data_IF_301523790652
#
_entry.id   IF_301523790652
#
_cell.length_a   1.000
_cell.length_b   1.000
_cell.length_c   1.000
_cell.angle_alpha   90.00
_cell.angle_beta   90.00
_cell.angle_gamma   90.00
#
_symmetry.space_group_name_H-M   'P 1'
#
loop_
_entity.id
_entity.type
_entity.pdbx_description
1 polymer ?
#
# COMPACT_ATOMS: atom_id res chain seq x y z
N UNK A 1 0.73 -8.07 -5.50
CA UNK A 1 -0.64 -8.08 -6.69
C UNK A 1 -1.52 -7.18 -5.91
N UNK A 2 -2.16 -6.71 -6.75
CA UNK A 2 -3.74 -6.12 -6.45
C UNK A 2 -4.38 -7.09 -6.23
N UNK A 3 -5.64 -7.08 -5.20
CA UNK A 3 -6.78 -7.98 -5.02
C UNK A 3 -7.77 -6.85 -5.66
N UNK A 4 -8.23 -6.63 -7.05
CA UNK A 4 -9.01 -5.77 -7.55
C UNK A 4 -10.52 -6.09 -7.23
N UNK A 5 -10.79 -7.61 -6.90
CA UNK A 5 -12.16 -8.23 -6.34
C UNK A 5 -12.04 -7.40 -4.69
N UNK A 6 -11.51 -7.09 -4.17
CA UNK A 6 -11.70 -7.06 -2.79
C UNK A 6 -10.94 -5.81 -2.74
N UNK A 7 -11.11 -5.15 -3.67
CA UNK A 7 -10.70 -3.78 -3.55
C UNK A 7 -12.18 -2.54 -3.48
N UNK A 8 -11.63 -1.46 -3.51
CA UNK A 8 -12.89 -0.59 -3.27
C UNK A 8 -12.50 0.71 -4.04
N UNK A 9 -12.65 1.87 -4.74
CA UNK A 9 -12.21 2.90 -4.42
C UNK A 9 -11.50 3.80 -3.67
N UNK A 10 -12.10 3.34 -1.75
CA UNK A 10 -11.41 4.28 -0.82
C UNK A 10 -10.47 3.29 -0.42
N UNK A 11 -10.04 1.70 -0.67
CA UNK A 11 -9.48 1.41 0.17
C UNK A 11 -8.93 0.39 -0.90
N UNK A 12 -7.57 -0.20 -1.61
CA UNK A 12 -6.80 -0.77 -2.49
C UNK A 12 -6.20 -1.63 -1.63
N UNK A 13 -6.55 -3.39 -2.08
CA UNK A 13 -6.20 -4.20 -1.38
C UNK A 13 -4.42 -4.81 -2.19
N UNK A 14 -3.56 -5.01 -1.18
CA UNK A 14 -2.49 -5.78 -2.11
C UNK A 14 -2.41 -7.07 -1.24
N UNK A 15 -1.54 -7.84 -1.78
CA UNK A 15 -1.75 -9.62 -1.78
C UNK A 15 -0.32 -10.35 -1.89
N UNK A 16 0.60 -10.83 -0.75
CA UNK A 16 1.89 -11.54 -1.40
C UNK A 16 1.90 -12.73 -0.66
N UNK A 17 1.44 -13.93 -1.25
CA UNK A 17 0.91 -14.80 -0.56
C UNK A 17 -0.05 -15.09 0.56
N UNK A 18 0.04 -14.80 1.50
CA UNK A 18 -0.54 -14.82 3.26
C UNK A 18 -0.38 -13.20 3.90
N UNK A 19 0.43 -12.51 3.42
CA UNK A 19 0.50 -11.37 3.42
C UNK A 19 -0.96 -10.16 2.84
N UNK A 20 -1.33 -9.65 3.79
CA UNK A 20 -2.63 -8.58 3.04
C UNK A 20 -1.67 -6.89 3.44
N UNK A 21 -2.02 -6.36 2.75
CA UNK A 21 -1.97 -4.59 2.94
C UNK A 21 -3.04 -4.19 2.38
N UNK A 22 -4.09 -3.67 3.16
CA UNK A 22 -5.23 -2.13 2.85
C UNK A 22 -4.62 -0.56 2.99
N UNK A 23 -4.38 -0.19 1.71
CA UNK A 23 -4.38 1.23 1.47
C UNK A 23 -5.46 1.94 1.49
N UNK A 24 -5.43 2.51 1.92
CA UNK A 24 -6.51 4.18 2.47
C UNK A 24 -6.43 5.14 2.30
N UNK A 25 -7.48 6.02 2.26
CA UNK A 25 -7.02 7.37 2.00
C UNK A 25 -6.21 7.97 1.14
N UNK A 26 -6.25 7.72 0.09
CA UNK A 26 -5.89 8.41 -1.51
C UNK A 26 -4.26 7.75 -0.91
N UNK A 27 -3.81 6.70 -0.63
CA UNK A 27 -2.48 6.30 -0.29
C UNK A 27 -1.89 6.90 0.61
N UNK A 28 -2.55 7.87 1.55
CA UNK A 28 -1.91 8.59 3.05
C UNK A 28 -1.62 7.66 3.82
N UNK A 29 -2.31 6.24 4.09
CA UNK A 29 -2.41 5.50 4.93
C UNK A 29 -2.41 4.15 4.57
N UNK A 30 -2.38 2.82 5.36
CA UNK A 30 -2.54 1.27 5.49
C UNK A 30 -2.84 0.74 6.44
N UNK A 31 -2.82 -0.61 6.71
CA UNK A 31 -2.85 -1.31 7.67
C UNK A 31 -2.92 -2.40 7.17
N UNK A 32 -2.38 -3.73 7.63
CA UNK A 32 -2.39 -5.53 7.78
C UNK A 32 -3.85 -5.61 8.36
N UNK A 33 -4.76 -6.20 7.89
CA UNK A 33 -6.07 -6.45 8.44
C UNK A 33 -6.09 -7.95 9.44
N UNK A 34 -4.75 -8.60 9.43
CA UNK A 34 -4.66 -10.01 9.98
C UNK A 34 -3.45 -9.70 11.32
N UNK A 35 -3.06 -8.13 11.97
CA UNK A 35 -2.61 -7.96 12.76
C UNK A 35 -2.62 -5.95 13.19
N UNK A 36 -2.25 -5.77 14.16
CA UNK A 36 -2.71 -4.30 14.94
C UNK A 36 -1.22 -2.94 13.82
N UNK A 37 -0.88 -3.84 12.66
CA UNK A 37 0.30 -2.94 12.10
C UNK A 37 -0.46 -1.91 10.70
N UNK A 38 0.03 -0.47 10.90
CA UNK A 38 -1.11 0.23 10.23
C UNK A 38 0.22 1.71 10.39
N UNK A 39 -0.06 2.33 9.50
CA UNK A 39 0.35 3.70 9.58
C UNK A 39 0.36 4.71 8.34
N UNK A 40 1.28 5.26 8.04
CA UNK A 40 1.81 6.30 7.22
C UNK A 40 2.52 5.62 6.08
N UNK A 41 3.13 6.12 5.07
CA UNK A 41 3.99 5.71 3.78
C UNK A 41 4.94 5.36 4.47
N UNK A 42 5.77 5.73 5.91
CA UNK A 42 6.72 5.27 6.40
C UNK A 42 7.09 4.02 6.83
N UNK A 43 6.28 4.31 7.46
CA UNK A 43 5.80 3.19 8.60
C UNK A 43 5.33 1.53 7.74
N UNK A 44 4.88 1.91 6.25
CA UNK A 44 4.56 0.58 5.47
C UNK A 44 5.91 0.38 5.19
N UNK A 45 7.13 1.14 4.89
CA UNK A 45 8.26 0.83 4.11
C UNK A 45 8.91 -0.15 5.32
N UNK A 46 9.27 0.82 6.43
CA UNK A 46 9.84 0.18 7.72
C UNK A 46 8.76 -1.47 8.06
N UNK A 47 7.66 -1.52 7.95
CA UNK A 47 7.10 -3.33 7.77
C UNK A 47 7.45 -3.63 6.82
N UNK A 48 7.60 -3.59 5.60
CA UNK A 48 7.61 -4.15 4.81
C UNK A 48 9.59 -4.75 4.14
N UNK A 49 10.55 -4.09 4.94
CA UNK A 49 11.43 -4.08 4.72
C UNK A 49 12.51 -4.35 5.58
N UNK A 50 11.99 -4.27 7.05
CA UNK A 50 12.94 -3.76 7.85
C UNK A 50 14.04 -2.80 8.38
N UNK A 51 13.79 -1.75 7.70
CA UNK A 51 14.75 -0.87 7.75
C UNK A 51 14.37 0.27 8.93
N UNK A 52 15.90 1.03 9.28
CA UNK A 52 15.60 1.91 10.24
C UNK A 52 15.31 3.53 9.19
N UNK A 53 14.21 4.22 10.38
CA UNK A 53 13.58 5.63 9.99
C UNK A 53 14.31 6.22 9.16
N UNK A 54 16.03 6.37 8.79
CA UNK A 54 16.45 7.23 8.41
C UNK A 54 16.59 6.65 6.54
N UNK A 55 16.80 5.13 6.69
CA UNK A 55 16.79 4.76 5.61
C UNK A 55 15.63 4.33 3.94
N UNK A 56 14.77 4.00 5.53
CA UNK A 56 13.27 4.52 4.70
C UNK A 56 12.97 5.94 4.44
N UNK A 57 13.83 7.18 4.71
CA UNK A 57 13.26 8.48 4.20
C UNK A 57 14.20 8.69 3.37
N UNK A 58 15.13 8.11 2.85
CA UNK A 58 16.22 8.09 1.74
C UNK A 58 15.86 7.25 0.63
N UNK A 59 14.75 5.70 1.03
CA UNK A 59 14.03 5.29 0.15
C UNK A 59 12.92 5.71 -0.24
N UNK A 60 12.36 6.22 0.37
CA UNK A 60 10.69 7.12 0.49
C UNK A 60 10.82 7.81 -0.73
N UNK A 61 12.36 9.33 -0.75
CA UNK A 61 12.34 10.39 -1.32
C UNK A 61 12.62 9.70 -3.03
N UNK A 62 13.12 8.25 -2.86
CA UNK A 62 14.13 8.23 -4.29
C UNK A 62 12.93 7.73 -5.06
N UNK A 63 11.43 7.92 -4.39
CA UNK A 63 10.38 7.32 -5.32
C UNK A 63 9.31 8.50 -5.40
N UNK A 64 9.74 9.32 -4.75
CA UNK A 64 8.97 10.78 -5.50
C UNK A 64 9.12 11.19 -7.15
N UNK A 65 7.66 11.09 -7.46
CA UNK A 65 7.39 11.99 -8.84
C UNK A 65 7.47 10.42 -9.65
N UNK A 66 7.88 8.83 -8.92
CA UNK A 66 7.53 7.91 -9.80
C UNK A 66 5.59 7.47 -9.49
N UNK A 67 5.41 7.03 -10.71
CA UNK A 67 4.02 6.92 -11.04
C UNK A 67 3.99 5.13 -11.32
N UNK A 68 3.36 4.69 -10.08
CA UNK A 68 3.08 3.38 -10.19
C UNK A 68 1.93 3.09 -11.33
N UNK A 69 1.87 1.93 -11.96
CA UNK A 69 0.81 1.65 -12.80
C UNK A 69 -0.27 1.63 -11.84
N UNK A 70 -0.91 2.55 -11.85
CA UNK A 70 -2.41 2.14 -11.40
C UNK A 70 -2.92 1.04 -11.94
N UNK A 71 -4.17 0.48 -10.91
CA UNK A 71 -4.82 -0.49 -11.34
C UNK A 71 -5.81 -0.07 -12.11
N UNK A 72 -6.53 -0.21 -13.27
CA UNK A 72 -7.23 -0.04 -14.43
C UNK A 72 -8.03 -0.74 -13.72
N UNK A 73 -8.84 0.45 -12.93
CA UNK A 73 -9.97 0.36 -12.73
C UNK A 73 -11.12 0.14 -13.29
N UNK A 74 -11.46 -1.08 -14.36
CA UNK A 74 -12.78 -1.68 -15.47
C UNK A 74 -13.31 -2.03 -14.83
N UNK A 75 -14.45 -1.07 -14.10
CA UNK A 75 -15.98 -1.45 -13.60
C UNK A 75 -16.72 -1.86 -14.91
N UNK A 76 -17.12 -2.63 -15.46
CA UNK A 76 -18.68 -3.19 -15.59
C UNK A 76 -19.63 -2.34 -15.07
N UNK A 77 -20.45 -1.25 -15.80
CA UNK A 77 -21.54 -1.01 -15.41
C UNK A 77 -22.71 -1.83 -14.44
N UNK A 78 -23.30 -2.34 -13.40
CA UNK A 78 -24.09 -3.15 -13.05
C UNK A 78 -25.46 -2.48 -13.36
#
# INVERSE_FOLDING_TARGET
>A
MVDLKQSTRKAVKFRRGDEIIIVIHEGRGWFDPLSDAKGDVFSLVEHLEDMTFVEVLDHVTSLVGFVSKEPTWTRTAR
#
